data_IF_530649158101
#
_entry.id   IF_530649158101
#
_cell.length_a   1.000
_cell.length_b   1.000
_cell.length_c   1.000
_cell.angle_alpha   90.00
_cell.angle_beta   90.00
_cell.angle_gamma   90.00
#
_symmetry.space_group_name_H-M   'P 1'
#
loop_
_entity.id
_entity.type
_entity.pdbx_description
1 polymer ?
#
# COMPACT_ATOMS: atom_id res chain seq x y z
N UNK A 1 25.28 -55.61 6.35
CA UNK A 1 24.25 -54.61 5.76
C UNK A 1 25.81 -54.59 4.44
N UNK A 2 25.72 -55.21 3.72
CA UNK A 2 27.19 -55.59 2.78
C UNK A 2 26.93 -54.42 1.63
N UNK A 3 27.97 -53.63 1.78
CA UNK A 3 27.80 -52.25 0.80
C UNK A 3 28.70 -53.60 -0.45
N UNK A 4 28.14 -53.65 -1.27
CA UNK A 4 28.18 -53.84 -2.95
C UNK A 4 29.78 -53.06 -2.99
N UNK A 5 30.79 -53.06 -3.56
CA UNK A 5 31.95 -52.42 -3.68
C UNK A 5 31.27 -51.48 -5.16
N UNK A 6 30.85 -51.91 -5.95
CA UNK A 6 30.04 -51.21 -7.27
C UNK A 6 29.42 -49.96 -6.75
N UNK A 7 28.65 -50.52 -5.43
CA UNK A 7 27.45 -49.53 -4.82
C UNK A 7 28.13 -48.35 -4.22
N UNK A 8 29.27 -48.46 -3.77
CA UNK A 8 30.04 -47.32 -3.22
C UNK A 8 30.95 -47.01 -3.90
N UNK A 9 31.50 -47.48 -5.03
CA UNK A 9 32.00 -46.91 -6.85
C UNK A 9 30.87 -45.39 -7.21
N UNK A 10 29.85 -46.14 -7.21
CA UNK A 10 28.57 -45.56 -7.71
C UNK A 10 28.20 -44.01 -6.86
N UNK A 11 28.19 -44.72 -5.47
CA UNK A 11 27.89 -43.23 -4.63
C UNK A 11 28.92 -41.86 -4.61
N UNK A 12 30.49 -42.35 -4.75
CA UNK A 12 31.54 -41.67 -5.16
C UNK A 12 31.05 -40.86 -6.69
N UNK A 13 30.76 -41.37 -7.59
CA UNK A 13 30.46 -40.78 -8.33
C UNK A 13 29.63 -39.85 -8.70
N UNK A 14 28.56 -40.58 -7.89
CA UNK A 14 27.34 -39.12 -7.64
C UNK A 14 27.47 -37.95 -7.02
N UNK A 15 28.33 -38.14 -5.83
CA UNK A 15 28.78 -37.31 -4.96
C UNK A 15 30.04 -36.11 -5.71
N UNK A 16 31.02 -36.76 -6.39
CA UNK A 16 32.00 -36.56 -7.43
C UNK A 16 31.11 -35.32 -8.65
N UNK A 17 29.96 -35.91 -9.17
CA UNK A 17 29.04 -35.29 -10.20
C UNK A 17 28.42 -33.62 -9.88
N UNK A 18 28.32 -33.95 -8.29
CA UNK A 18 27.28 -32.83 -7.28
C UNK A 18 27.88 -32.02 -7.39
N UNK A 19 29.15 -32.26 -6.88
CA UNK A 19 30.36 -30.97 -6.44
C UNK A 19 31.10 -30.52 -8.01
N UNK A 20 31.30 -31.36 -8.81
CA UNK A 20 31.12 -30.42 -10.07
C UNK A 20 30.17 -29.52 -10.85
N UNK A 21 29.32 -29.80 -10.36
CA UNK A 21 27.93 -29.17 -10.71
C UNK A 21 27.53 -28.25 -10.15
N UNK A 22 27.82 -28.17 -8.76
CA UNK A 22 27.59 -27.30 -7.97
C UNK A 22 28.65 -26.21 -7.81
N UNK A 23 30.04 -26.49 -7.88
CA UNK A 23 31.10 -25.32 -8.61
C UNK A 23 30.56 -24.57 -10.02
N UNK A 24 29.73 -25.18 -10.33
CA UNK A 24 29.75 -24.59 -12.10
C UNK A 24 28.07 -23.94 -12.07
N UNK A 25 27.40 -23.80 -11.19
CA UNK A 25 26.06 -23.78 -11.01
C UNK A 25 26.13 -22.75 -9.70
N UNK A 26 27.18 -21.96 -9.23
CA UNK A 26 27.69 -20.92 -8.54
C UNK A 26 27.33 -19.74 -9.49
N UNK A 27 26.08 -19.20 -8.30
CA UNK A 27 25.49 -17.50 -9.11
C UNK A 27 26.73 -16.78 -8.81
N UNK A 28 27.13 -16.28 -10.02
CA UNK A 28 28.17 -15.22 -9.75
C UNK A 28 27.87 -14.04 -9.23
N UNK A 29 29.11 -13.26 -8.32
CA UNK A 29 29.23 -12.33 -7.01
C UNK A 29 28.42 -11.52 -7.41
N UNK A 30 28.15 -11.09 -8.96
CA UNK A 30 27.19 -9.83 -9.13
C UNK A 30 25.81 -10.40 -9.14
N UNK A 31 25.35 -11.60 -9.58
CA UNK A 31 23.90 -11.49 -9.28
C UNK A 31 23.08 -11.79 -8.09
N UNK A 32 24.27 -12.28 -7.11
CA UNK A 32 23.86 -11.82 -5.43
C UNK A 32 23.80 -10.94 -4.80
N UNK A 33 24.66 -9.70 -5.67
CA UNK A 33 24.89 -8.25 -5.15
C UNK A 33 23.62 -8.10 -5.65
N UNK A 34 22.95 -8.24 -6.98
CA UNK A 34 21.87 -7.55 -7.53
C UNK A 34 20.13 -8.45 -6.97
N UNK A 35 20.68 -9.81 -6.52
CA UNK A 35 19.35 -10.13 -5.81
C UNK A 35 19.41 -9.10 -4.27
N UNK A 36 20.30 -9.13 -3.37
CA UNK A 36 20.27 -8.40 -2.25
C UNK A 36 19.97 -6.45 -2.60
N UNK A 37 20.30 -6.42 -3.12
CA UNK A 37 19.74 -4.61 -3.63
C UNK A 37 18.41 -5.04 -4.60
N UNK A 38 17.73 -6.14 -5.05
CA UNK A 38 16.52 -6.03 -5.10
C UNK A 38 15.57 -6.32 -3.36
N UNK A 39 16.16 -7.39 -2.90
CA UNK A 39 15.64 -7.59 -1.10
C UNK A 39 15.83 -6.24 -0.43
N UNK A 40 16.66 -5.53 -0.68
CA UNK A 40 16.92 -4.41 0.15
C UNK A 40 15.75 -3.74 -0.04
N UNK A 41 15.28 -3.20 -1.30
CA UNK A 41 14.12 -2.57 -1.59
C UNK A 41 13.02 -2.84 -1.09
N UNK A 42 12.79 -4.48 -0.96
CA UNK A 42 11.26 -4.68 -0.26
C UNK A 42 11.30 -4.80 1.02
N UNK A 43 12.32 -4.40 1.38
CA UNK A 43 11.99 -4.56 2.81
C UNK A 43 12.02 -3.22 3.46
N UNK A 44 12.39 -2.45 2.78
CA UNK A 44 11.97 -0.59 2.76
C UNK A 44 10.60 -0.86 2.67
N UNK A 45 10.07 -0.55 1.57
CA UNK A 45 8.71 -0.77 1.40
C UNK A 45 7.53 -1.30 2.31
N UNK A 46 8.30 -2.72 2.71
CA UNK A 46 7.76 -3.13 3.90
C UNK A 46 7.70 -2.80 5.45
N UNK A 47 8.98 -2.58 5.78
CA UNK A 47 8.53 -1.61 6.97
C UNK A 47 7.88 0.15 7.08
N UNK A 48 7.75 0.64 5.51
CA UNK A 48 6.91 1.78 5.00
C UNK A 48 5.84 1.53 5.59
N UNK A 49 5.12 -0.02 5.16
CA UNK A 49 3.75 -0.15 5.15
C UNK A 49 3.19 -0.69 6.34
N UNK A 50 3.97 -1.99 7.12
CA UNK A 50 4.09 -1.57 8.53
C UNK A 50 4.09 -0.90 9.50
N UNK A 51 4.85 0.51 8.95
CA UNK A 51 4.71 1.84 10.02
C UNK A 51 3.19 2.37 9.77
N UNK A 52 3.23 2.63 8.42
CA UNK A 52 1.41 3.26 8.07
C UNK A 52 0.28 2.53 8.68
N UNK A 53 0.56 0.98 8.65
CA UNK A 53 -0.79 -0.03 9.41
C UNK A 53 -0.43 0.34 10.83
N UNK A 54 0.24 0.27 11.38
CA UNK A 54 0.27 0.57 13.00
C UNK A 54 -0.42 2.16 13.27
N UNK A 55 0.36 3.43 12.29
CA UNK A 55 -0.47 4.19 12.54
C UNK A 55 -2.39 4.30 12.31
N UNK A 56 -2.04 3.24 10.85
CA UNK A 56 -3.70 3.89 10.58
C UNK A 56 -4.41 2.91 11.53
N UNK A 57 -4.26 1.97 12.33
CA UNK A 57 -4.42 0.89 13.61
C UNK A 57 -4.99 1.60 14.91
N UNK A 58 -4.12 3.12 14.78
CA UNK A 58 -4.02 3.74 15.50
C UNK A 58 -4.94 4.98 15.39
N UNK A 59 -5.22 5.22 14.07
CA UNK A 59 -6.13 6.17 13.48
C UNK A 59 -7.55 5.49 13.21
N UNK A 60 -7.79 4.28 13.41
CA UNK A 60 -8.93 4.04 13.26
C UNK A 60 -9.43 3.60 14.99
N UNK A 61 -9.02 3.39 15.75
CA UNK A 61 -9.49 2.84 17.37
C UNK A 61 -9.51 4.67 18.20
N UNK A 62 -8.58 5.52 17.55
CA UNK A 62 -9.24 7.23 17.53
C UNK A 62 -10.65 8.08 16.90
N UNK A 63 -11.39 7.18 15.63
CA UNK A 63 -11.97 7.28 14.89
C UNK A 63 -13.62 6.88 15.84
N UNK A 64 -13.36 5.50 16.22
CA UNK A 64 -14.53 5.09 17.01
C UNK A 64 -15.28 6.04 17.82
N UNK A 65 -14.20 7.14 18.79
CA UNK A 65 -14.10 8.06 20.10
C UNK A 65 -14.20 9.22 19.66
N UNK A 66 -14.57 9.52 18.72
CA UNK A 66 -15.07 10.77 17.99
C UNK A 66 -16.50 10.96 17.99
N UNK A 67 -17.55 10.21 18.60
CA UNK A 67 -18.71 11.05 18.58
C UNK A 67 -18.74 11.47 20.20
N UNK A 68 -17.94 12.15 20.23
CA UNK A 68 -17.86 13.35 21.49
C UNK A 68 -17.43 14.89 20.80
N UNK A 69 -18.90 15.36 20.44
CA UNK A 69 -18.73 16.44 20.29
C UNK A 69 -17.76 17.72 20.97
N UNK A 70 -16.87 18.63 20.38
CA UNK A 70 -16.01 19.94 21.11
C UNK A 70 -14.75 19.43 21.38
N UNK A 71 -13.72 19.25 19.85
CA UNK A 71 -12.33 19.26 20.10
C UNK A 71 -12.39 21.05 19.49
N UNK A 72 -11.30 21.09 20.49
CA UNK A 72 -10.75 22.76 20.71
C UNK A 72 -10.77 23.25 18.73
N UNK A 73 -11.07 24.57 18.39
CA UNK A 73 -11.25 24.70 17.05
C UNK A 73 -9.71 24.99 16.79
N UNK A 74 -8.83 24.95 17.25
CA UNK A 74 -7.01 25.14 17.10
C UNK A 74 -6.70 23.90 16.69
N UNK A 75 -7.07 23.08 17.50
CA UNK A 75 -6.68 21.53 16.90
C UNK A 75 -7.29 21.17 15.57
N UNK A 76 -9.07 21.38 15.25
CA UNK A 76 -9.67 21.40 14.13
C UNK A 76 -8.70 21.94 13.00
N UNK A 77 -8.38 23.32 13.13
CA UNK A 77 -7.99 24.33 12.06
C UNK A 77 -6.64 23.63 11.98
N UNK A 78 -5.48 23.34 12.82
CA UNK A 78 -4.58 22.34 13.12
C UNK A 78 -4.46 21.11 11.56
N UNK A 79 -5.19 20.47 11.94
CA UNK A 79 -5.69 18.83 11.06
C UNK A 79 -6.00 19.12 9.85
N UNK A 80 -7.10 20.40 9.36
CA UNK A 80 -7.47 20.72 8.20
C UNK A 80 -6.60 21.61 7.45
N UNK A 81 -5.76 22.50 7.80
CA UNK A 81 -4.18 22.99 7.22
C UNK A 81 -3.52 21.43 6.98
N UNK A 82 -3.43 20.71 7.51
CA UNK A 82 -2.08 19.29 7.73
C UNK A 82 -2.66 18.59 6.38
N UNK A 83 -4.12 18.21 5.95
CA UNK A 83 -4.82 17.83 5.70
C UNK A 83 -4.99 17.86 3.99
N UNK A 84 -5.23 19.35 3.82
CA UNK A 84 -5.70 20.27 2.30
C UNK A 84 -4.88 20.96 2.18
N UNK A 85 -3.40 21.80 3.04
CA UNK A 85 -2.80 22.50 3.01
C UNK A 85 -3.06 24.00 2.28
N UNK A 86 -2.70 24.26 1.29
CA UNK A 86 -3.23 25.55 0.54
C UNK A 86 -5.01 25.85 0.20
N UNK A 87 -5.56 24.58 0.21
CA UNK A 87 -7.08 24.33 0.15
C UNK A 87 -7.89 24.10 1.60
N UNK A 88 -6.86 24.65 2.66
CA UNK A 88 -7.83 24.13 3.93
C UNK A 88 -9.27 25.12 4.23
N UNK A 89 -8.56 26.35 3.97
CA UNK A 89 -9.32 27.38 3.71
C UNK A 89 -11.41 27.15 2.78
N UNK A 90 -10.98 26.03 1.92
CA UNK A 90 -12.55 25.89 1.24
C UNK A 90 -12.68 24.46 2.16
N UNK A 91 -12.14 23.88 2.51
CA UNK A 91 -12.16 22.34 3.65
C UNK A 91 -13.04 23.18 4.70
N UNK A 92 -13.42 23.98 4.75
CA UNK A 92 -14.34 24.52 6.47
C UNK A 92 -15.44 24.96 5.47
N UNK A 93 -16.60 24.97 6.61
CA UNK A 93 -17.80 25.21 6.31
C UNK A 93 -18.73 23.69 6.24
N UNK A 94 -20.04 24.23 6.15
CA UNK A 94 -21.17 22.60 6.19
C UNK A 94 -21.66 22.47 4.20
N UNK A 95 -21.86 21.04 4.49
CA UNK A 95 -21.90 20.57 2.97
C UNK A 95 -23.12 20.87 3.02
N UNK A 96 -22.68 21.69 1.64
CA UNK A 96 -24.90 22.21 0.62
C UNK A 96 -24.58 20.89 -0.61
N UNK A 97 -25.27 20.77 -1.46
CA UNK A 97 -25.60 20.42 -2.99
C UNK A 97 -26.31 21.61 -3.57
N UNK A 98 -25.90 21.27 -4.65
CA UNK A 98 -26.59 22.56 -5.68
C UNK A 98 -26.63 21.52 -6.97
N UNK A 99 -27.64 21.57 -7.43
CA UNK A 99 -28.74 20.67 -8.57
C UNK A 99 -28.47 21.33 -9.53
N UNK A 100 -27.79 21.54 -10.64
CA UNK A 100 -27.85 21.60 -11.88
C UNK A 100 -28.40 20.24 -13.30
N UNK A 101 -29.04 21.34 -14.06
CA UNK A 101 -30.56 20.69 -14.53
C UNK A 101 -30.79 20.87 -15.89
N UNK A 102 -30.86 19.99 -17.04
CA UNK A 102 -30.84 20.59 -18.27
C UNK A 102 -32.04 19.57 -18.92
N UNK A 103 -32.30 19.60 -20.27
CA UNK A 103 -33.61 18.66 -20.91
C UNK A 103 -33.24 17.24 -21.00
N UNK A 104 -31.89 16.70 -20.94
CA UNK A 104 -31.37 14.88 -21.02
C UNK A 104 -30.97 14.84 -19.45
N UNK A 105 -30.24 15.69 -18.91
CA UNK A 105 -29.88 15.22 -17.80
C UNK A 105 -29.79 16.32 -16.09
N UNK A 106 -29.71 15.78 -14.94
CA UNK A 106 -30.06 16.14 -13.37
C UNK A 106 -28.73 16.04 -13.05
N UNK A 107 -27.47 17.01 -12.72
CA UNK A 107 -26.28 16.40 -11.62
C UNK A 107 -26.73 17.09 -10.54
N UNK A 108 -26.39 16.52 -9.34
CA UNK A 108 -26.39 17.11 -8.03
C UNK A 108 -25.16 17.03 -7.48
N UNK A 109 -24.48 18.34 -7.38
CA UNK A 109 -23.03 18.30 -6.86
C UNK A 109 -22.80 19.13 -5.52
N UNK A 110 -21.68 18.79 -4.83
CA UNK A 110 -21.64 19.41 -3.41
C UNK A 110 -20.51 20.00 -3.59
N UNK A 111 -20.67 21.40 -2.68
CA UNK A 111 -19.50 22.23 -2.89
C UNK A 111 -18.27 22.17 -2.17
N UNK A 112 -18.57 20.27 -1.75
CA UNK A 112 -16.68 20.44 -0.72
C UNK A 112 -16.09 20.05 -1.86
N UNK A 113 -15.52 20.36 -2.68
CA UNK A 113 -14.53 19.92 -3.97
C UNK A 113 -15.25 19.85 -5.09
N UNK A 114 -16.51 20.08 -5.46
CA UNK A 114 -17.17 19.81 -6.83
C UNK A 114 -17.45 18.60 -7.02
N UNK A 115 -17.67 17.83 -6.03
CA UNK A 115 -17.89 16.41 -6.06
C UNK A 115 -19.46 15.88 -6.81
N UNK A 116 -19.37 14.91 -7.52
CA UNK A 116 -21.05 14.75 -8.18
C UNK A 116 -21.54 13.52 -7.25
N UNK A 117 -22.95 14.25 -6.71
CA UNK A 117 -23.08 13.15 -5.87
C UNK A 117 -24.46 11.94 -6.45
N UNK A 118 -25.06 12.24 -7.71
CA UNK A 118 -25.54 11.93 -8.35
C UNK A 118 -25.83 12.26 -9.95
N UNK A 119 -26.02 11.24 -10.58
CA UNK A 119 -26.68 12.20 -12.01
C UNK A 119 -27.68 10.84 -12.54
N UNK A 120 -28.75 11.80 -13.03
CA UNK A 120 -29.73 11.23 -13.64
C UNK A 120 -29.89 11.77 -14.87
N UNK A 121 -30.43 10.53 -15.71
CA UNK A 121 -30.69 10.89 -17.50
C UNK A 121 -32.25 10.62 -17.26
N UNK A 122 -32.94 12.23 -18.06
CA UNK A 122 -34.49 12.20 -18.34
C UNK A 122 -34.69 11.34 -19.28
N UNK A 123 -34.11 11.27 -20.29
CA UNK A 123 -34.67 10.46 -21.23
C UNK A 123 -33.47 9.44 -21.54
N UNK A 124 -34.39 8.40 -22.00
CA UNK A 124 -32.81 6.41 -21.78
C UNK A 124 -33.68 6.61 -23.34
#
# INVERSE_FOLDING_TARGET
>A
MNFDKNTIVGFVLIAAILVIYGIWQQPSEEEKIAMAQQRDSLIQVQKQLDAQEIIRKNTVQSNDIITSSEEPDSIKQKRIAAKFGSFANSASGEKKYTTIENNLIKITISNLGGKIRSVELKKL
#
